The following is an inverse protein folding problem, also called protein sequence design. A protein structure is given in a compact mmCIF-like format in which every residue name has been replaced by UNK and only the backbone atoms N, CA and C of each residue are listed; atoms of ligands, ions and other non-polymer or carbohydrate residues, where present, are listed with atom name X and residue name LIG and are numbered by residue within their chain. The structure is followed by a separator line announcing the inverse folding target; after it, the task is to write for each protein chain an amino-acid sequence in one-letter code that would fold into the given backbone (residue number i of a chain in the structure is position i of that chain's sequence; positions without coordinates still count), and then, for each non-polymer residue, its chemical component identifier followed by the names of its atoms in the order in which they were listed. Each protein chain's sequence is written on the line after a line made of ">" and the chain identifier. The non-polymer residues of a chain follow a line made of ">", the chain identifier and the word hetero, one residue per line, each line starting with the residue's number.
data_IF_673202505644
#
_entry.id   IF_673202505644
#
_cell.length_a   1.000
_cell.length_b   1.000
_cell.length_c   1.000
_cell.angle_alpha   90.00
_cell.angle_beta   90.00
_cell.angle_gamma   90.00
#
_symmetry.space_group_name_H-M   'P 1'
#
loop_
_entity.id
_entity.type
_entity.pdbx_description
1 polymer ?
#
# COMPACT_ATOMS: atom_id res chain seq x y z
N UNK A 1 5.75 16.38 15.14
CA UNK A 1 7.23 16.38 14.08
C UNK A 1 6.41 16.30 12.75
N UNK A 2 7.16 18.02 11.92
CA UNK A 2 6.25 18.36 10.84
C UNK A 2 6.35 16.95 9.96
N UNK A 3 5.11 16.65 9.12
CA UNK A 3 5.01 15.39 8.55
C UNK A 3 5.43 16.00 6.95
N UNK A 4 5.78 17.42 6.79
CA UNK A 4 5.70 17.34 5.25
C UNK A 4 8.00 17.22 5.27
N UNK A 5 8.54 17.43 6.44
CA UNK A 5 9.60 17.07 6.51
C UNK A 5 9.77 15.98 6.86
N UNK A 6 8.84 15.23 7.11
CA UNK A 6 9.11 14.19 7.64
C UNK A 6 9.17 12.79 5.77
N UNK A 7 7.77 13.40 5.30
CA UNK A 7 8.43 12.95 3.48
C UNK A 7 9.59 13.53 2.78
N UNK A 8 10.13 14.09 3.40
CA UNK A 8 10.99 15.12 2.07
C UNK A 8 10.19 16.33 1.68
N UNK A 9 8.60 16.60 1.46
CA UNK A 9 8.51 17.51 0.64
C UNK A 9 8.26 18.89 1.18
N UNK A 10 9.08 19.27 0.87
CA UNK A 10 9.22 20.91 1.38
C UNK A 10 8.17 22.13 0.97
N UNK A 11 7.24 22.64 1.62
CA UNK A 11 6.14 22.95 1.82
C UNK A 11 6.16 24.42 0.65
N UNK A 12 7.39 25.10 0.34
CA UNK A 12 7.80 25.75 -1.04
C UNK A 12 7.85 25.55 -1.79
N UNK A 13 7.15 25.34 -3.38
CA UNK A 13 7.28 24.76 -4.40
C UNK A 13 8.54 24.43 -4.89
N UNK A 14 8.52 22.86 -5.61
CA UNK A 14 9.95 22.20 -6.19
C UNK A 14 11.15 22.06 -4.79
N UNK A 15 10.41 20.68 -4.16
CA UNK A 15 11.36 19.73 -3.74
C UNK A 15 11.93 19.05 -5.08
N UNK A 16 13.45 18.84 -5.50
CA UNK A 16 13.87 18.07 -6.28
C UNK A 16 14.42 16.55 -6.02
N UNK A 17 14.12 16.16 -4.87
CA UNK A 17 13.42 15.12 -4.70
C UNK A 17 12.90 13.91 -5.15
N UNK A 18 13.30 12.79 -5.38
CA UNK A 18 12.48 11.42 -5.60
C UNK A 18 11.05 11.56 -5.36
N UNK A 19 11.16 11.57 -3.79
CA UNK A 19 9.66 11.41 -3.04
C UNK A 19 8.96 12.63 -3.31
N UNK A 20 9.68 13.59 -3.44
CA UNK A 20 8.49 14.33 -3.87
C UNK A 20 7.77 14.70 -5.79
N UNK A 21 8.78 14.24 -6.32
CA UNK A 21 8.66 14.08 -7.99
C UNK A 21 7.27 12.89 -7.74
N UNK A 22 7.46 11.60 -6.65
CA UNK A 22 6.56 10.94 -6.73
C UNK A 22 5.30 11.04 -5.89
N UNK A 23 5.20 12.08 -5.25
CA UNK A 23 3.99 12.78 -4.67
C UNK A 23 3.31 13.70 -5.45
N UNK A 24 3.81 14.16 -6.51
CA UNK A 24 3.38 15.06 -7.27
C UNK A 24 2.87 14.11 -8.11
N UNK A 25 3.49 13.16 -8.80
CA UNK A 25 3.17 12.34 -10.20
C UNK A 25 1.97 11.64 -9.36
N UNK A 26 1.65 11.11 -7.75
CA UNK A 26 0.83 10.22 -7.61
C UNK A 26 -0.15 11.00 -7.21
N UNK A 27 0.01 12.41 -7.12
CA UNK A 27 -1.40 13.17 -6.22
C UNK A 27 -2.67 13.35 -7.69
N UNK A 28 -1.31 13.78 -9.21
CA UNK A 28 -1.90 13.83 -10.49
C UNK A 28 -3.01 12.29 -10.83
N UNK A 29 -2.65 11.44 -10.64
CA UNK A 29 -3.24 9.86 -10.90
C UNK A 29 -3.91 9.48 -10.12
N UNK A 30 -4.12 9.23 -8.90
CA UNK A 30 -4.93 8.81 -7.76
C UNK A 30 -5.93 9.24 -7.43
N UNK A 31 -7.03 8.87 -7.04
CA UNK A 31 -8.00 9.99 -6.57
C UNK A 31 -7.25 10.41 -5.00
N UNK A 32 -7.90 11.70 -5.31
CA UNK A 32 -7.53 12.82 -3.72
C UNK A 32 -7.58 11.51 -2.43
N UNK A 33 -8.38 11.35 -2.34
CA UNK A 33 -8.64 10.04 -0.68
C UNK A 33 -7.59 9.19 -0.86
N UNK A 34 -7.10 8.58 -1.95
CA UNK A 34 -6.21 7.70 -2.05
C UNK A 34 -4.74 7.84 -1.72
N UNK A 35 -4.44 9.01 -2.54
CA UNK A 35 -2.99 9.83 -1.94
C UNK A 35 -3.05 10.40 -0.91
N UNK A 36 -4.31 11.00 0.15
CA UNK A 36 -4.16 10.98 1.47
C UNK A 36 -4.17 9.81 2.00
N UNK A 37 -4.63 8.56 1.65
CA UNK A 37 -4.51 7.62 2.26
C UNK A 37 -3.01 6.72 2.45
N UNK A 38 -2.48 6.74 0.99
CA UNK A 38 -1.40 6.67 1.14
C UNK A 38 -0.25 7.42 1.48
N UNK A 39 -0.35 8.55 1.87
CA UNK A 39 0.48 9.36 3.23
C UNK A 39 0.29 9.07 4.54
N UNK A 40 -0.82 8.32 4.94
CA UNK A 40 -0.99 8.02 6.01
C UNK A 40 -0.37 6.78 6.45
N UNK A 41 -0.79 5.73 5.12
CA UNK A 41 -0.12 4.72 5.62
C UNK A 41 1.57 4.94 5.85
N UNK A 42 2.05 6.13 4.72
CA UNK A 42 3.30 5.85 4.66
C UNK A 42 3.87 6.56 6.27
N UNK A 43 3.22 7.53 6.95
CA UNK A 43 3.22 8.12 8.65
C UNK A 43 3.10 6.92 9.53
N UNK A 44 2.11 5.84 9.64
CA UNK A 44 1.78 5.06 10.22
C UNK A 44 2.64 4.13 10.27
N UNK A 45 3.19 3.50 9.14
CA UNK A 45 3.91 2.09 8.91
C UNK A 45 5.43 3.02 9.39
N UNK A 46 5.86 3.57 9.10
CA UNK A 46 7.17 4.68 9.89
C UNK A 46 7.02 4.75 11.26
N UNK A 47 5.65 5.22 11.70
CA UNK A 47 5.69 5.11 13.13
C UNK A 47 5.50 3.68 13.95
N UNK A 48 5.44 2.82 13.53
CA UNK A 48 5.18 1.19 13.46
C UNK A 48 6.98 0.65 13.61
N UNK A 49 7.46 1.46 12.79
CA UNK A 49 8.91 0.93 12.79
C UNK A 49 9.53 1.48 13.60
N UNK A 50 9.02 3.01 14.17
CA UNK A 50 9.86 3.02 15.20
C UNK A 50 9.95 2.75 16.54
N UNK A 51 8.44 2.43 16.98
CA UNK A 51 8.24 1.97 18.18
C UNK A 51 8.73 0.57 18.30
N UNK A 52 8.87 -0.40 17.04
CA UNK A 52 9.40 -1.53 16.78
C UNK A 52 10.88 -1.80 17.38
N UNK A 53 11.82 -0.22 17.11
CA UNK A 53 13.33 -0.20 17.24
C UNK A 53 14.06 -0.67 16.18
N UNK A 54 13.42 -0.37 14.82
CA UNK A 54 13.94 -0.64 13.62
C UNK A 54 15.44 0.34 13.11
N UNK A 55 16.45 -0.55 13.42
CA UNK A 55 17.71 0.03 12.99
C UNK A 55 17.56 0.52 11.82
N UNK A 56 17.94 1.83 11.19
CA UNK A 56 18.22 2.40 9.73
C UNK A 56 17.23 2.16 8.64
N UNK A 57 15.94 1.94 9.18
CA UNK A 57 15.05 1.88 7.87
C UNK A 57 15.42 3.18 6.71
N UNK A 58 14.95 2.11 6.02
CA UNK A 58 14.70 2.87 4.75
C UNK A 58 13.87 3.49 4.37
N UNK A 59 13.94 5.03 4.55
CA UNK A 59 12.50 5.76 4.84
C UNK A 59 12.22 6.07 3.30
N UNK A 60 12.60 6.49 2.39
CA UNK A 60 12.69 6.42 1.19
C UNK A 60 11.55 5.69 0.36
N UNK A 61 12.50 4.43 0.51
CA UNK A 61 11.77 3.11 -0.03
C UNK A 61 10.51 2.97 0.39
N UNK A 62 10.11 3.16 1.68
CA UNK A 62 8.63 2.78 2.62
C UNK A 62 8.08 4.31 1.99
N UNK A 63 8.47 4.96 1.88
CA UNK A 63 7.84 6.66 1.38
C UNK A 63 7.11 6.05 0.03
N UNK A 64 7.80 6.04 -1.31
CA UNK A 64 8.29 5.19 -2.21
C UNK A 64 6.92 4.39 -2.24
N UNK A 65 6.83 3.31 -1.80
CA UNK A 65 6.00 2.09 -1.70
C UNK A 65 4.31 2.69 -1.28
N UNK A 66 4.53 3.56 -0.28
CA UNK A 66 3.40 3.91 0.54
C UNK A 66 2.86 4.60 -0.67
N UNK A 67 3.08 5.68 -1.32
CA UNK A 67 2.91 6.27 -2.36
C UNK A 67 1.99 5.59 -3.65
N UNK A 68 2.97 4.80 -4.03
CA UNK A 68 2.15 3.50 -5.14
C UNK A 68 1.49 2.70 -5.03
N UNK A 69 1.37 2.52 -3.76
CA UNK A 69 0.82 0.79 -3.40
C UNK A 69 -0.76 0.52 -3.55
N UNK A 70 -1.29 1.96 -3.79
CA UNK A 70 -2.41 1.89 -4.66
C UNK A 70 -2.74 2.63 -5.74
N UNK A 71 -1.64 2.89 -6.57
CA UNK A 71 -1.77 3.45 -8.11
C UNK A 71 -2.07 2.66 -9.00
N UNK A 72 -2.60 1.38 -8.06
CA UNK A 72 -3.58 0.64 -9.70
C UNK A 72 -4.97 0.92 -9.33
N UNK A 73 -5.54 1.82 -8.71
CA UNK A 73 -6.64 1.91 -8.81
C UNK A 73 -7.08 2.96 -9.26
N UNK A 74 -5.87 3.55 -10.40
CA UNK A 74 -6.06 5.04 -11.08
C UNK A 74 -6.51 4.10 -12.51
N UNK A 75 -7.15 4.63 -13.35
CA UNK A 75 -7.41 4.70 -14.59
C UNK A 75 -6.68 4.73 -15.44
N UNK A 76 -5.26 5.45 -14.90
CA UNK A 76 -4.12 5.30 -15.89
C UNK A 76 -3.31 3.97 -16.13
N UNK A 77 -3.52 3.24 -14.79
CA UNK A 77 -2.72 1.97 -14.77
C UNK A 77 -3.99 0.86 -14.44
N UNK A 78 -4.94 0.77 -15.18
CA UNK A 78 -6.33 0.18 -14.98
C UNK A 78 -5.73 -0.96 -16.21
N UNK A 79 -5.14 -1.71 -16.32
CA UNK A 79 -4.45 -3.30 -17.00
C UNK A 79 -4.69 -4.01 -16.48
N UNK A 80 -4.66 -5.49 -17.32
CA UNK A 80 -5.73 -6.61 -16.56
C UNK A 80 -4.85 -7.45 -15.56
N UNK A 81 -3.92 -6.64 -14.55
CA UNK A 81 -3.27 -7.84 -13.34
C UNK A 81 -3.77 -7.39 -12.56
N UNK A 82 -3.89 -7.81 -11.27
CA UNK A 82 -4.33 -7.32 -9.74
C UNK A 82 -3.91 -5.82 -9.90
N UNK A 83 -4.51 -4.99 -9.11
CA UNK A 83 -4.63 -3.75 -8.87
C UNK A 83 -3.00 -3.28 -7.68
N UNK A 84 -2.54 -4.43 -7.14
CA UNK A 84 -2.05 -4.56 -5.97
C UNK A 84 -0.50 -4.46 -7.64
N UNK A 85 -0.25 -5.56 -8.18
CA UNK A 85 0.33 -5.68 -9.28
C UNK A 85 0.81 -4.41 -9.93
N UNK A 86 -0.54 -4.36 -10.46
CA UNK A 86 -0.76 -2.68 -11.69
C UNK A 86 0.31 -1.17 -10.82
N UNK A 87 -0.04 -0.94 -9.72
CA UNK A 87 0.54 -0.41 -8.62
C UNK A 87 1.90 -0.29 -8.24
N UNK A 88 2.76 -1.62 -8.36
CA UNK A 88 3.83 -2.35 -8.23
C UNK A 88 4.42 -1.54 -9.44
N UNK A 89 3.90 -2.25 -10.63
CA UNK A 89 4.40 -1.85 -11.94
C UNK A 89 4.67 -0.50 -12.37
N UNK A 90 3.81 0.22 -11.95
CA UNK A 90 3.52 2.33 -11.87
C UNK A 90 5.11 2.34 -11.60
N UNK A 91 4.99 2.24 -9.70
CA UNK A 91 6.44 2.44 -9.51
C UNK A 91 7.56 2.38 -10.00
N UNK A 92 7.69 0.87 -10.20
CA UNK A 92 8.87 0.16 -11.20
C UNK A 92 9.18 1.29 -12.74
N UNK A 93 8.40 1.49 -12.93
CA UNK A 93 8.21 2.13 -14.28
C UNK A 93 8.87 3.40 -13.85
N UNK A 94 8.30 4.42 -12.91
CA UNK A 94 8.45 5.56 -12.52
C UNK A 94 9.95 5.82 -11.77
N UNK A 95 10.73 4.70 -10.91
CA UNK A 95 11.46 4.47 -10.50
C UNK A 95 12.69 3.91 -11.54
N UNK A 96 12.62 3.42 -12.41
CA UNK A 96 13.53 3.44 -13.65
C UNK A 96 14.06 4.49 -14.05
N UNK A 97 12.94 5.57 -14.47
CA UNK A 97 12.79 6.47 -15.18
C UNK A 97 13.62 7.72 -14.55
N UNK A 98 14.12 7.50 -13.10
CA UNK A 98 14.98 8.61 -12.35
C UNK A 98 15.89 7.95 -12.17
N UNK A 99 16.06 6.96 -12.91
CA UNK A 99 17.56 6.02 -12.54
C UNK A 99 17.91 5.22 -10.99
N UNK A 100 16.99 4.88 -10.28
CA UNK A 100 16.93 4.09 -9.53
C UNK A 100 17.64 2.53 -9.44
N UNK A 101 18.24 2.47 -8.93
CA UNK A 101 19.01 0.66 -9.04
C UNK A 101 17.72 -0.47 -8.97
N UNK A 102 17.63 -1.40 -9.75
CA UNK A 102 16.90 -2.38 -9.79
C UNK A 102 16.73 -3.35 -8.36
N UNK A 103 17.86 -3.68 -7.58
CA UNK A 103 17.48 -4.23 -6.33
C UNK A 103 16.46 -3.41 -5.30
N UNK A 104 16.87 -2.22 -5.66
CA UNK A 104 16.04 -1.28 -4.53
C UNK A 104 14.56 -1.00 -5.43
N UNK A 105 14.17 -1.09 -6.47
CA UNK A 105 13.48 -1.03 -7.74
C UNK A 105 12.69 -2.16 -7.00
N UNK A 106 12.91 -3.56 -7.12
CA UNK A 106 12.40 -4.78 -6.83
C UNK A 106 11.97 -4.66 -5.24
N UNK A 107 12.51 -4.31 -4.08
CA UNK A 107 12.46 -4.58 -3.04
C UNK A 107 10.91 -3.30 -2.79
N UNK A 108 11.06 -2.22 -3.59
CA UNK A 108 9.70 -1.13 -3.91
C UNK A 108 8.61 -2.08 -4.24
N UNK A 109 8.85 -2.58 -5.61
CA UNK A 109 7.55 -3.55 -6.10
C UNK A 109 6.74 -4.49 -5.19
N UNK A 110 8.23 -5.20 -4.60
CA UNK A 110 7.79 -6.47 -3.82
C UNK A 110 6.46 -5.64 -2.29
N UNK A 111 7.24 -5.26 -2.00
CA UNK A 111 6.84 -4.45 -1.23
C UNK A 111 5.14 -4.05 -1.23
N UNK A 112 5.04 -3.50 -2.40
CA UNK A 112 3.45 -2.55 -3.13
C UNK A 112 3.05 -4.05 -3.35
N UNK A 113 3.38 -5.50 -4.48
CA UNK A 113 2.45 -6.43 -5.11
C UNK A 113 2.17 -6.94 -3.93
N UNK A 114 2.53 -7.20 -2.61
CA UNK A 114 2.14 -7.88 -1.53
C UNK A 114 1.08 -6.89 -0.50
N UNK A 115 1.09 -5.95 -0.47
CA UNK A 115 0.44 -4.93 0.44
C UNK A 115 -0.99 -5.25 1.34
N UNK A 116 -1.42 -6.48 0.17
CA UNK A 116 -2.73 -6.55 0.70
C UNK A 116 -2.68 -8.48 1.39
N UNK A 117 -1.74 -8.96 1.36
CA UNK A 117 -2.04 -10.01 1.51
C UNK A 117 -1.61 -10.68 2.86
N UNK A 118 -1.86 -10.68 4.13
CA UNK A 118 -2.04 -11.15 5.13
C UNK A 118 -0.61 -12.54 5.23
N UNK A 119 0.21 -12.25 5.97
CA UNK A 119 1.20 -13.33 6.57
C UNK A 119 2.27 -13.34 5.59
N UNK A 120 2.50 -12.71 4.57
CA UNK A 120 3.91 -12.64 3.39
C UNK A 120 4.39 -11.22 3.68
N UNK A 121 4.37 -10.16 4.01
CA UNK A 121 4.56 -8.60 4.27
C UNK A 121 6.13 -8.92 4.99
N UNK A 122 5.59 -9.52 6.38
CA UNK A 122 6.53 -9.77 7.31
C UNK A 122 7.75 -10.57 7.08
N UNK A 123 7.66 -11.09 6.26
CA UNK A 123 9.04 -12.17 5.75
C UNK A 123 9.67 -11.86 4.62
N UNK A 124 9.57 -10.57 4.28
CA UNK A 124 10.09 -10.30 2.80
C UNK A 124 10.54 -8.26 3.12
N UNK A 125 11.24 -8.65 4.30
CA UNK A 125 12.04 -7.64 4.95
C UNK A 125 10.91 -5.94 5.95
N UNK A 126 11.85 -4.99 5.92
CA UNK A 126 11.04 -3.90 6.47
C UNK A 126 10.13 -3.34 5.30
N UNK A 127 10.33 -3.05 4.49
CA UNK A 127 9.81 -2.08 3.26
C UNK A 127 8.46 -2.66 3.34
N UNK A 128 8.10 -4.13 3.15
CA UNK A 128 7.13 -4.71 3.00
C UNK A 128 6.11 -4.71 4.00
N UNK A 129 7.15 -5.43 5.56
CA UNK A 129 6.53 -5.47 6.46
C UNK A 129 5.48 -4.11 7.37
N UNK A 130 6.68 -2.61 6.95
CA UNK A 130 6.12 -1.44 7.42
C UNK A 130 4.77 -0.73 6.50
N UNK A 131 5.25 -1.47 4.77
CA UNK A 131 3.62 -0.55 4.30
C UNK A 131 2.80 -1.00 4.81
N UNK A 132 2.97 -2.81 4.77
CA UNK A 132 1.74 -3.61 5.13
C UNK A 132 1.00 -3.24 6.71
N UNK A 133 2.33 -2.91 7.88
CA UNK A 133 1.82 -2.39 8.85
C UNK A 133 0.99 -0.77 8.67
N UNK A 134 1.14 -0.04 8.34
CA UNK A 134 0.35 1.37 7.84
C UNK A 134 -1.10 1.22 7.56
N UNK A 135 -0.59 0.25 6.50
CA UNK A 135 -2.43 0.06 6.23
C UNK A 135 -3.05 -0.74 7.58
N UNK A 136 -2.63 -2.35 8.17
CA UNK A 136 -3.12 -2.44 8.98
C UNK A 136 -3.27 -1.46 10.39
N UNK A 137 -2.81 -0.42 10.31
CA UNK A 137 -2.99 0.76 11.22
C UNK A 137 -3.95 1.19 11.13
N UNK A 138 -4.23 1.51 9.94
CA UNK A 138 -5.25 2.13 8.96
C UNK A 138 -6.44 1.88 9.21
N UNK A 139 -6.69 0.67 8.88
CA UNK A 139 -7.54 -0.52 8.54
C UNK A 139 -8.36 -1.22 9.72
N UNK A 140 -7.08 -1.38 10.77
CA UNK A 140 -7.31 -2.58 11.78
C UNK A 140 -8.35 -2.47 12.76
N UNK A 141 -8.64 -3.47 13.92
CA UNK A 141 -9.70 -3.25 14.65
C UNK A 141 -9.25 -2.38 15.62
N UNK A 142 -10.09 -2.00 16.40
CA UNK A 142 -10.03 -1.14 17.44
C UNK A 142 -8.90 -1.14 18.34
N UNK A 143 -8.39 -2.52 18.86
CA UNK A 143 -7.23 -2.54 19.83
C UNK A 143 -6.14 -1.84 19.44
N UNK A 144 -5.65 -2.58 17.47
CA UNK A 144 -4.80 -1.72 16.79
C UNK A 144 -4.69 -0.08 16.98
N UNK A 145 -5.82 0.37 16.43
CA UNK A 145 -6.01 1.68 16.33
C UNK A 145 -5.83 2.56 17.46
N UNK A 146 -6.45 2.20 18.58
CA UNK A 146 -6.18 2.51 20.08
C UNK A 146 -4.50 2.71 20.41
N UNK A 147 -3.49 1.47 20.15
CA UNK A 147 -2.33 1.55 19.82
C UNK A 147 -1.50 2.44 19.01
N UNK A 148 -1.95 3.24 18.99
CA UNK A 148 -0.98 4.19 17.58
C UNK A 148 -2.18 5.64 17.58
N UNK A 149 -3.22 5.92 18.27
CA UNK A 149 -4.34 6.72 18.37
C UNK A 149 -3.69 8.19 18.03
N UNK A 150 -2.69 9.09 18.41
CA UNK A 150 -2.33 10.06 18.68
C UNK A 150 -1.77 9.72 16.85
N UNK A 151 -0.88 9.14 16.75
CA UNK A 151 -0.18 9.02 15.16
C UNK A 151 -1.57 9.24 14.28
N UNK A 152 -2.17 8.52 13.99
CA UNK A 152 -3.71 8.38 13.58
C UNK A 152 -4.46 9.90 13.73
N UNK A 153 -4.33 10.35 14.92
CA UNK A 153 -4.97 11.64 15.04
C UNK A 153 -4.58 12.48 14.04
N UNK A 154 -3.22 12.57 14.17
CA UNK A 154 -2.27 13.99 13.77
C UNK A 154 -2.09 13.36 12.48
N UNK A 155 -2.30 12.60 11.69
CA UNK A 155 -2.04 12.22 10.22
C UNK A 155 -3.42 12.42 9.63
N UNK A 156 -4.82 11.72 10.26
CA UNK A 156 -5.77 12.11 9.87
C UNK A 156 -6.62 14.01 9.91
N UNK A 157 -5.74 14.43 10.95
CA UNK A 157 -5.88 15.91 11.22
C UNK A 157 -5.34 16.95 9.47
N UNK A 158 -4.43 16.47 9.27
CA UNK A 158 -3.95 16.81 8.21
C UNK A 158 -4.26 16.04 6.64
N UNK A 159 -4.53 15.01 6.89
CA UNK A 159 -4.69 14.34 5.49
C UNK A 159 -6.79 13.76 5.82
N UNK A 160 -7.80 14.38 5.78
CA UNK A 160 -8.96 13.75 6.36
C UNK A 160 -9.55 12.50 5.46
N UNK A 161 -10.03 11.72 6.13
CA UNK A 161 -10.25 10.06 5.21
C UNK A 161 -11.32 10.65 4.65
N UNK A 162 -12.41 11.46 4.46
CA UNK A 162 -13.30 11.62 3.70
C UNK A 162 -13.91 10.13 3.36
N UNK A 163 -14.97 9.55 3.58
CA UNK A 163 -15.64 8.19 2.79
C UNK A 163 -14.06 7.47 2.26
N UNK A 164 -13.02 7.25 2.66
CA UNK A 164 -12.01 6.20 2.50
C UNK A 164 -12.43 4.87 1.65
N UNK A 165 -13.22 4.51 3.03
CA UNK A 165 -13.36 3.06 2.68
C UNK A 165 -14.35 2.53 1.62
N UNK A 166 -15.36 3.34 1.42
CA UNK A 166 -16.08 3.60 0.53
C UNK A 166 -15.39 4.20 -1.12
N UNK A 167 -14.53 4.86 -0.88
CA UNK A 167 -14.07 4.86 -2.66
C UNK A 167 -12.81 4.26 -2.92
N UNK A 168 -12.19 3.44 -2.12
CA UNK A 168 -11.29 2.50 -2.36
C UNK A 168 -12.00 1.16 -2.95
N UNK A 169 -12.97 0.89 -1.96
CA UNK A 169 -13.73 -0.82 -2.34
C UNK A 169 -14.41 -0.48 -3.49
N UNK A 170 -14.56 0.78 -4.01
CA UNK A 170 -15.65 0.89 -5.28
C UNK A 170 -14.40 1.19 -6.21
N UNK A 171 -13.29 2.15 -6.04
CA UNK A 171 -12.20 1.69 -7.24
C UNK A 171 -11.66 0.40 -7.47
N UNK A 172 -11.77 -0.82 -6.54
CA UNK A 172 -10.91 -1.87 -6.52
C UNK A 172 -11.95 -2.91 -7.45
N UNK A 173 -13.53 -2.57 -6.76
CA UNK A 173 -14.45 -3.48 -7.49
C UNK A 173 -15.34 -3.26 -8.61
N UNK A 174 -14.68 -1.69 -9.12
CA UNK A 174 -15.62 -1.25 -10.37
C UNK A 174 -14.30 -1.77 -11.55
N UNK A 175 -13.39 -1.97 -11.48
CA UNK A 175 -11.92 -2.50 -12.33
C UNK A 175 -11.90 -4.17 -12.07
N UNK A 176 -12.51 -4.58 -10.98
CA UNK A 176 -12.66 -5.73 -11.11
C UNK A 176 -13.78 -6.49 -12.04
N UNK A 177 -15.14 -5.60 -11.82
CA UNK A 177 -16.12 -6.39 -12.70
C UNK A 177 -15.86 -5.92 -14.05
N UNK A 178 -14.95 -4.94 -14.90
CA UNK A 178 -14.52 -4.45 -15.60
C UNK A 178 -14.00 -5.58 -16.28
N UNK A 179 -12.60 -5.78 -14.94
CA UNK A 179 -11.57 -7.08 -15.34
C UNK A 179 -11.58 -8.43 -14.41
N UNK A 180 -12.08 -9.22 -14.61
CA UNK A 180 -12.60 -10.25 -13.85
C UNK A 180 -11.45 -11.11 -13.41
N UNK A 181 -10.45 -10.99 -14.21
CA UNK A 181 -8.88 -11.45 -13.80
C UNK A 181 -7.81 -11.33 -12.62
N UNK A 182 -8.15 -9.28 -12.90
CA UNK A 182 -7.74 -8.81 -11.62
C UNK A 182 -8.32 -9.37 -9.67
N UNK A 183 -9.42 -10.05 -10.02
CA UNK A 183 -9.93 -10.62 -8.89
C UNK A 183 -9.86 -12.04 -8.42
N UNK A 184 -8.63 -13.06 -8.65
CA UNK A 184 -8.58 -13.90 -8.81
C UNK A 184 -8.44 -14.35 -7.28
N UNK A 185 -8.40 -15.92 -6.77
CA UNK A 185 -8.39 -16.68 -5.75
C UNK A 185 -7.66 -16.17 -4.54
N UNK A 186 -7.69 -15.66 -3.74
CA UNK A 186 -6.59 -15.14 -2.90
C UNK A 186 -5.26 -15.98 -2.28
N UNK A 187 -6.24 -16.59 -1.61
CA UNK A 187 -5.04 -18.14 -1.30
C UNK A 187 -5.63 -19.19 -1.47
N UNK A 188 -5.05 -20.22 -2.27
CA UNK A 188 -5.19 -22.07 -2.56
C UNK A 188 -5.42 -22.35 -1.31
N UNK A 189 -4.71 -22.05 -0.18
CA UNK A 189 -5.23 -22.55 1.21
C UNK A 189 -6.61 -22.16 1.89
N UNK A 190 -7.19 -20.66 1.60
CA UNK A 190 -8.39 -20.53 1.63
C UNK A 190 -9.32 -20.43 1.20
N UNK A 191 -9.57 -21.04 -0.42
CA UNK A 191 -9.83 -21.42 -1.17
C UNK A 191 -10.62 -23.03 -0.25
N UNK A 192 -9.37 -23.71 -0.54
CA UNK A 192 -9.56 -25.16 0.24
C UNK A 192 -10.33 -25.20 1.58
N UNK A 193 -10.38 -24.02 2.85
CA UNK A 193 -10.90 -23.83 3.87
C UNK A 193 -12.37 -23.64 3.26
N UNK A 194 -12.45 -22.64 2.62
CA UNK A 194 -14.04 -22.11 2.34
C UNK A 194 -14.97 -23.59 1.62
N UNK A 195 -14.31 -24.29 1.12
CA UNK A 195 -14.86 -25.01 0.44
C UNK A 195 -14.50 -26.57 0.81
N UNK A 196 -14.09 -26.56 2.19
CA UNK A 196 -13.73 -28.37 2.89
C UNK A 196 -15.48 -28.33 3.54
N UNK A 197 -15.45 -29.35 3.54
CA UNK A 197 -16.50 -29.66 4.44
C UNK A 197 -16.59 -31.41 4.97
N UNK A 198 -16.50 -31.43 6.63
CA UNK A 198 -15.75 -32.72 7.16
C UNK A 198 -16.44 -33.48 6.62
N UNK A 199 -15.28 -34.78 6.70
CA UNK A 199 -16.17 -36.14 6.55
C UNK A 199 -16.95 -36.51 5.02
N UNK A 200 -16.15 -35.43 3.76
CA UNK A 200 -16.88 -35.51 2.70
C UNK A 200 -15.34 -36.38 1.93
N UNK A 201 -15.66 -37.49 1.64
CA UNK A 201 -14.46 -38.13 0.65
C UNK A 201 -14.51 -37.58 -0.86
N UNK A 202 -13.50 -37.52 -1.28
CA UNK A 202 -13.40 -37.31 -2.77
C UNK A 202 -12.28 -35.44 -2.63
N UNK A 203 -12.08 -34.96 -4.15
CA UNK A 203 -10.79 -33.86 -4.51
C UNK A 203 -12.57 -32.56 -3.55
N UNK A 204 -11.31 -31.65 -2.86
CA UNK A 204 -11.49 -30.67 -2.72
C UNK A 204 -12.45 -29.79 -3.68
N UNK A 205 -13.46 -29.13 -4.10
CA UNK A 205 -13.66 -28.18 -5.20
C UNK A 205 -12.75 -26.66 -5.59
N UNK A 206 -11.91 -26.34 -3.65
CA UNK A 206 -11.17 -25.60 -3.74
C UNK A 206 -9.79 -25.90 -4.08
N UNK A 207 -9.65 -26.65 -4.63
CA UNK A 207 -8.45 -27.34 -5.19
C UNK A 207 -8.05 -26.88 -6.59
#
# INVERSE_FOLDING_TARGET
>A
MDLMKTMGIDTDGAGSGIMSAAAAHVREVVHPQIYHHSVRTFVLGRQAALRDGVPNLDTESLCLAALFHDAGTADRYDGPARFEVEGADAAAAFLSRHGWNAAKIDTVWEAIALHTTPGIPQRRGPIAHYLRRGVEIEFGPAPLRVAFASAIAEAEKRFPRNRLEEILQTLVIDQALRQPDKAQAPSWAADLVRQHRAGRPGINPGF
#
